data_IF_001474016084
#
_entry.id   IF_001474016084
#
_cell.length_a   1.000
_cell.length_b   1.000
_cell.length_c   1.000
_cell.angle_alpha   90.00
_cell.angle_beta   90.00
_cell.angle_gamma   90.00
#
_symmetry.space_group_name_H-M   'P 1'
#
loop_
_entity.id
_entity.type
_entity.pdbx_description
1 polymer ?
#
# COMPACT_ATOMS: atom_id res chain seq x y z
N UNK A 1 -47.44 -25.72 24.48
CA UNK A 1 -47.96 -24.86 25.60
C UNK A 1 -46.46 -24.67 26.36
N UNK A 2 -45.64 -23.08 26.83
CA UNK A 2 -46.62 -21.71 26.30
C UNK A 2 -45.38 -21.05 25.60
N UNK A 3 -46.08 -19.79 25.45
CA UNK A 3 -45.32 -18.98 24.25
C UNK A 3 -45.22 -17.51 25.22
N UNK A 4 -44.06 -16.92 25.28
CA UNK A 4 -44.23 -15.47 25.46
C UNK A 4 -42.61 -14.87 24.81
N UNK A 5 -42.82 -14.62 23.71
CA UNK A 5 -43.04 -13.24 23.23
C UNK A 5 -42.61 -11.80 23.97
N UNK A 6 -42.27 -10.85 23.12
CA UNK A 6 -41.56 -9.48 24.10
C UNK A 6 -39.64 -9.32 23.79
N UNK A 7 -39.81 -7.96 23.49
CA UNK A 7 -40.24 -7.05 23.01
C UNK A 7 -38.45 -6.76 22.13
N UNK A 8 -39.03 -5.74 20.83
CA UNK A 8 -38.14 -4.85 19.83
C UNK A 8 -37.85 -3.75 20.55
N UNK A 9 -36.97 -2.73 21.01
CA UNK A 9 -36.38 -1.86 20.93
C UNK A 9 -35.91 -1.35 19.94
N UNK A 10 -36.53 -0.04 19.13
CA UNK A 10 -35.49 0.45 18.44
C UNK A 10 -34.72 1.48 19.23
N UNK A 11 -33.28 1.47 18.86
CA UNK A 11 -32.64 2.59 19.07
C UNK A 11 -32.07 3.17 18.17
N UNK A 12 -32.66 4.67 18.22
CA UNK A 12 -32.19 6.18 17.43
C UNK A 12 -31.12 6.29 17.20
N UNK A 13 -30.78 6.63 15.80
CA UNK A 13 -29.43 7.13 15.82
C UNK A 13 -29.33 8.59 16.00
N UNK A 14 -28.10 8.91 16.95
CA UNK A 14 -28.19 10.30 17.43
C UNK A 14 -26.49 10.64 16.47
N UNK A 15 -26.81 11.03 15.36
CA UNK A 15 -25.55 12.08 14.95
C UNK A 15 -25.11 12.75 15.87
N UNK A 16 -23.93 12.85 16.77
CA UNK A 16 -23.28 14.38 17.36
C UNK A 16 -21.64 14.36 16.83
N UNK A 17 -21.74 14.97 15.99
CA UNK A 17 -20.34 15.80 15.36
C UNK A 17 -19.41 15.41 16.31
N UNK A 18 -18.36 15.14 16.68
CA UNK A 18 -17.11 14.97 17.47
C UNK A 18 -16.04 15.84 16.92
N UNK A 19 -16.40 16.88 17.36
CA UNK A 19 -15.15 18.35 17.37
C UNK A 19 -13.75 17.71 17.68
N UNK A 20 -12.66 17.60 16.44
CA UNK A 20 -11.50 16.96 17.10
C UNK A 20 -10.94 18.08 17.76
N UNK A 21 -10.97 18.42 19.28
CA UNK A 21 -10.14 19.12 20.17
C UNK A 21 -8.76 18.50 20.24
N UNK A 22 -8.36 19.18 19.92
CA UNK A 22 -6.24 18.77 19.74
C UNK A 22 -6.13 18.92 21.62
N UNK A 23 -5.46 17.89 21.82
CA UNK A 23 -4.76 17.43 22.84
C UNK A 23 -3.70 17.64 22.49
N UNK A 24 -2.73 19.20 23.36
CA UNK A 24 -1.41 19.11 23.17
C UNK A 24 -0.54 18.58 24.15
N UNK A 25 0.39 18.29 23.37
CA UNK A 25 2.26 17.58 24.18
C UNK A 25 3.04 17.08 23.19
N UNK A 26 3.66 18.36 23.06
CA UNK A 26 5.04 18.55 23.24
C UNK A 26 5.54 18.56 21.76
N UNK A 27 5.87 20.00 21.14
CA UNK A 27 7.31 19.99 20.07
C UNK A 27 6.61 19.89 18.52
N UNK A 28 6.10 21.09 18.31
CA UNK A 28 5.93 21.25 16.76
C UNK A 28 4.65 21.35 15.96
N UNK A 29 3.87 21.54 16.50
CA UNK A 29 2.68 22.20 16.11
C UNK A 29 2.24 21.52 15.04
N UNK A 30 1.56 20.35 14.85
CA UNK A 30 0.74 19.14 14.07
C UNK A 30 0.40 17.88 15.22
N UNK A 31 -0.85 17.02 14.48
CA UNK A 31 -1.11 16.36 14.75
C UNK A 31 0.04 15.13 14.94
N UNK A 32 0.52 14.20 16.07
CA UNK A 32 1.80 13.16 15.42
C UNK A 32 0.66 12.25 15.02
N UNK A 33 1.58 11.73 14.08
CA UNK A 33 0.92 10.35 12.57
C UNK A 33 1.98 9.17 12.98
N UNK A 34 1.98 8.26 12.56
CA UNK A 34 2.49 7.12 12.25
C UNK A 34 1.94 7.00 10.45
N UNK A 35 2.66 6.94 9.59
CA UNK A 35 2.50 6.51 8.17
C UNK A 35 3.19 5.14 8.11
N UNK A 36 2.30 4.18 7.74
CA UNK A 36 3.42 2.95 7.50
C UNK A 36 2.57 2.35 5.88
N UNK A 37 3.72 1.97 5.51
CA UNK A 37 3.39 1.37 3.64
C UNK A 37 4.28 -0.22 3.70
N UNK A 38 3.57 -0.61 3.05
CA UNK A 38 4.33 -2.41 2.74
C UNK A 38 4.11 -2.77 1.71
N UNK A 39 5.11 -3.50 0.73
CA UNK A 39 4.73 -4.16 -0.33
C UNK A 39 5.36 -5.53 -0.49
N UNK A 40 4.56 -6.89 -0.75
CA UNK A 40 4.74 -8.14 -0.71
C UNK A 40 5.50 -8.14 -1.87
N UNK A 41 6.68 -9.00 -2.56
CA UNK A 41 7.15 -9.46 -2.98
C UNK A 41 6.90 -10.67 -3.80
N UNK A 42 7.20 -11.82 -2.62
CA UNK A 42 7.57 -13.21 -3.17
C UNK A 42 7.42 -14.01 -1.64
N UNK A 43 6.91 -15.38 -1.90
CA UNK A 43 7.22 -15.91 -0.51
C UNK A 43 7.84 -16.65 -0.39
N UNK A 44 8.30 -16.82 0.69
CA UNK A 44 10.31 -17.78 0.76
C UNK A 44 9.79 -19.21 1.40
N UNK A 45 9.54 -20.21 0.89
CA UNK A 45 8.93 -21.40 1.33
C UNK A 45 10.30 -22.29 1.61
N UNK A 46 10.80 -22.39 3.08
CA UNK A 46 12.06 -23.21 3.34
C UNK A 46 11.75 -24.78 3.63
N UNK A 47 12.78 -25.45 4.25
CA UNK A 47 12.58 -26.86 4.73
C UNK A 47 11.64 -26.87 5.88
N UNK A 48 11.53 -26.15 6.90
CA UNK A 48 11.14 -26.37 7.66
C UNK A 48 9.94 -24.93 8.17
N UNK A 49 9.20 -25.26 9.36
CA UNK A 49 8.26 -24.48 9.70
C UNK A 49 8.68 -22.78 10.01
N UNK A 50 9.69 -22.76 10.72
CA UNK A 50 10.43 -22.20 11.65
C UNK A 50 11.28 -20.74 10.38
N UNK A 51 11.50 -21.68 9.18
CA UNK A 51 12.61 -20.48 8.15
C UNK A 51 11.57 -20.71 7.12
N UNK A 52 10.24 -20.27 7.08
CA UNK A 52 9.24 -19.67 6.42
C UNK A 52 9.30 -18.04 6.14
N UNK A 53 9.76 -17.37 5.18
CA UNK A 53 9.54 -16.17 5.07
C UNK A 53 8.95 -15.24 3.89
N UNK A 54 8.71 -14.17 3.57
CA UNK A 54 8.47 -12.83 3.05
C UNK A 54 9.84 -12.32 2.03
N UNK A 55 10.09 -12.00 0.90
CA UNK A 55 10.21 -11.20 0.33
C UNK A 55 9.37 -9.83 0.04
N UNK A 56 10.10 -8.89 0.75
CA UNK A 56 9.09 -7.79 1.37
C UNK A 56 9.80 -6.04 1.22
N UNK A 57 8.79 -4.58 0.99
CA UNK A 57 9.49 -3.66 1.50
C UNK A 57 8.35 -2.94 1.86
N UNK A 58 8.93 -2.42 2.93
CA UNK A 58 7.96 -1.83 4.23
C UNK A 58 9.04 -0.38 4.58
N UNK A 59 8.35 0.39 4.73
CA UNK A 59 8.74 2.09 5.63
C UNK A 59 7.33 2.44 6.66
N UNK A 60 7.99 2.36 7.34
CA UNK A 60 7.48 3.43 8.46
C UNK A 60 7.83 4.81 8.88
N UNK A 61 6.80 5.80 8.63
CA UNK A 61 7.44 7.00 9.26
C UNK A 61 6.71 7.64 10.22
N UNK A 62 7.28 7.73 11.10
CA UNK A 62 6.47 8.95 11.78
C UNK A 62 6.78 10.71 11.89
N UNK A 63 6.03 11.29 12.41
CA UNK A 63 5.66 12.50 11.68
C UNK A 63 4.43 13.30 12.28
N UNK A 64 4.41 15.02 11.77
CA UNK A 64 3.56 15.22 12.38
C UNK A 64 2.67 16.24 11.39
N UNK A 65 1.47 15.70 11.18
CA UNK A 65 0.28 16.09 10.32
C UNK A 65 -0.25 17.36 10.67
N UNK A 66 -0.29 18.27 9.56
CA UNK A 66 -1.69 19.54 9.35
C UNK A 66 -2.49 19.60 8.64
N UNK A 67 -3.32 20.36 8.34
CA UNK A 67 -4.81 20.67 7.53
C UNK A 67 -4.13 21.41 6.92
N UNK A 68 -4.08 21.55 5.69
CA UNK A 68 -4.01 22.32 4.01
C UNK A 68 -5.19 23.47 4.26
N UNK A 69 -5.02 24.65 4.17
CA UNK A 69 -6.04 25.43 4.63
C UNK A 69 -6.04 26.50 3.26
N UNK A 70 -4.80 26.59 2.98
CA UNK A 70 -4.08 27.57 1.66
C UNK A 70 -5.01 26.74 0.71
N UNK A 71 -6.09 27.84 0.05
CA UNK A 71 -6.55 27.26 -1.05
C UNK A 71 -5.59 27.04 -2.11
N UNK A 72 -4.64 28.01 -2.38
CA UNK A 72 -3.68 27.71 -3.72
C UNK A 72 -2.51 26.52 -3.18
N UNK A 73 -2.55 26.20 -2.16
CA UNK A 73 -1.78 24.96 -1.20
C UNK A 73 -2.76 23.54 -1.15
N UNK A 74 -3.51 23.79 -1.35
CA UNK A 74 -4.80 22.76 -1.53
C UNK A 74 -5.27 22.39 -3.00
N UNK A 75 -5.63 23.12 -3.81
CA UNK A 75 -5.48 22.85 -5.37
C UNK A 75 -3.63 22.33 -5.39
N UNK A 76 -3.03 22.31 -5.36
CA UNK A 76 -1.52 22.21 -5.65
C UNK A 76 -1.74 20.38 -5.06
N UNK A 77 -2.18 20.26 -3.98
CA UNK A 77 -1.84 19.15 -3.21
C UNK A 77 -2.88 18.17 -3.70
N UNK A 78 -4.54 18.58 -4.07
CA UNK A 78 -5.13 17.75 -5.20
C UNK A 78 -4.45 17.32 -6.35
N UNK A 79 -3.96 18.30 -6.95
CA UNK A 79 -3.13 17.66 -8.45
C UNK A 79 -2.01 16.43 -8.08
N UNK A 80 -1.11 16.89 -6.81
CA UNK A 80 -0.13 15.32 -6.75
C UNK A 80 -0.91 14.16 -6.42
N UNK A 81 -2.27 14.85 -5.27
CA UNK A 81 -2.81 13.36 -5.20
C UNK A 81 -3.34 12.60 -6.29
N UNK A 82 -4.11 13.34 -6.76
CA UNK A 82 -4.93 13.07 -7.98
C UNK A 82 -3.68 12.03 -9.34
N UNK A 83 -2.89 12.94 -9.14
CA UNK A 83 -1.59 11.88 -10.35
C UNK A 83 -0.63 11.25 -9.52
N UNK A 84 -0.81 10.90 -8.54
CA UNK A 84 -0.39 9.86 -7.42
C UNK A 84 -1.41 8.36 -7.46
N UNK A 85 -2.61 8.64 -8.14
CA UNK A 85 -2.88 7.48 -8.51
C UNK A 85 -3.44 7.25 -9.90
N UNK A 86 -3.12 7.62 -10.94
CA UNK A 86 -2.32 7.31 -12.31
C UNK A 86 -1.87 9.13 -12.43
N UNK A 87 -0.73 8.76 -13.59
CA UNK A 87 0.33 10.02 -13.62
C UNK A 87 -0.52 10.60 -14.70
N UNK A 88 -0.34 12.32 -14.48
CA UNK A 88 -1.42 13.36 -15.47
C UNK A 88 -2.66 13.27 -15.82
N UNK A 89 -3.22 12.96 -14.43
CA UNK A 89 -4.72 11.89 -14.49
C UNK A 89 -5.28 13.48 -14.07
N UNK A 90 -5.11 14.47 -12.91
CA UNK A 90 -5.36 15.83 -12.86
C UNK A 90 -6.06 16.50 -14.37
N UNK A 91 -4.90 16.64 -14.83
CA UNK A 91 -4.99 17.49 -16.25
C UNK A 91 -5.92 16.60 -17.29
N UNK A 92 -6.28 15.54 -17.19
CA UNK A 92 -7.56 14.69 -17.91
C UNK A 92 -8.85 14.53 -17.03
N UNK A 93 -9.19 15.35 -16.53
CA UNK A 93 -10.49 15.61 -15.45
C UNK A 93 -10.61 16.87 -15.70
N UNK A 94 -12.19 16.99 -15.16
CA UNK A 94 -12.80 18.40 -15.01
C UNK A 94 -11.98 19.16 -13.82
N UNK A 95 -10.79 19.96 -14.43
CA UNK A 95 -10.09 21.19 -13.47
C UNK A 95 -10.89 22.38 -14.26
N UNK A 96 -10.40 23.31 -12.95
CA UNK A 96 -10.35 23.00 -11.28
C UNK A 96 -11.80 21.95 -10.81
N UNK A 97 -11.07 22.04 -9.51
CA UNK A 97 -12.65 21.45 -8.47
C UNK A 97 -13.31 22.27 -8.11
N UNK A 98 -14.73 22.66 -8.02
CA UNK A 98 -15.42 23.75 -7.70
C UNK A 98 -15.68 24.14 -6.46
N UNK A 99 -16.42 24.72 -6.33
CA UNK A 99 -16.42 25.51 -4.77
C UNK A 99 -16.95 24.44 -4.07
N UNK A 100 -18.02 23.30 -3.82
CA UNK A 100 -18.56 22.43 -3.18
C UNK A 100 -17.45 21.45 -2.61
N UNK A 101 -16.64 20.79 -3.85
CA UNK A 101 -15.51 20.08 -3.90
C UNK A 101 -14.33 19.98 -2.83
N UNK A 102 -14.13 21.57 -3.35
CA UNK A 102 -12.57 22.46 -2.45
C UNK A 102 -13.39 22.34 -0.64
N UNK A 103 -14.79 23.27 -0.96
CA UNK A 103 -14.59 22.42 0.84
C UNK A 103 -15.05 21.20 1.35
N UNK A 104 -15.60 20.53 1.02
CA UNK A 104 -15.87 19.30 1.52
C UNK A 104 -14.50 18.03 1.64
N UNK A 105 -13.27 18.34 0.75
CA UNK A 105 -12.52 17.56 0.72
C UNK A 105 -11.14 18.42 2.12
N UNK A 106 -10.80 17.22 2.97
CA UNK A 106 -9.76 17.42 4.31
C UNK A 106 -8.28 16.88 3.26
N UNK A 107 -6.95 17.87 3.29
CA UNK A 107 -6.08 17.50 2.79
C UNK A 107 -4.95 17.57 4.00
N UNK A 108 -4.45 16.71 4.56
CA UNK A 108 -3.31 16.59 5.66
C UNK A 108 -2.11 16.71 4.79
N UNK A 109 -0.71 17.76 5.56
CA UNK A 109 0.50 17.74 5.03
C UNK A 109 1.24 16.99 6.27
N UNK A 110 2.00 16.39 5.96
CA UNK A 110 2.84 15.43 7.19
C UNK A 110 4.08 15.93 6.88
N UNK A 111 4.70 16.37 8.06
CA UNK A 111 6.17 16.58 8.04
C UNK A 111 6.65 15.58 8.71
N UNK A 112 7.56 14.92 7.90
CA UNK A 112 8.63 13.72 8.42
C UNK A 112 9.41 14.13 9.50
N UNK A 113 9.49 13.70 10.83
CA UNK A 113 10.14 14.05 11.28
C UNK A 113 11.70 12.71 12.00
N UNK A 114 11.12 11.27 11.49
CA UNK A 114 11.76 10.12 11.63
C UNK A 114 11.33 8.91 10.77
N UNK A 115 12.29 8.18 10.36
CA UNK A 115 11.47 7.23 9.69
C UNK A 115 12.70 5.77 9.45
N UNK A 116 11.98 4.17 9.36
CA UNK A 116 12.90 3.46 9.33
C UNK A 116 12.29 2.35 7.75
N UNK A 117 13.09 1.62 6.84
CA UNK A 117 12.70 1.13 6.04
C UNK A 117 13.25 -0.33 5.98
N UNK A 118 12.51 -1.19 5.93
CA UNK A 118 13.80 -2.55 5.47
C UNK A 118 13.19 -3.35 4.49
N UNK A 119 13.83 -4.03 3.56
CA UNK A 119 14.10 -4.91 2.62
C UNK A 119 14.60 -6.62 2.99
N UNK A 120 13.49 -6.99 2.70
CA UNK A 120 13.71 -8.51 2.52
C UNK A 120 13.83 -9.31 0.94
N UNK A 121 15.11 -9.97 0.57
CA UNK A 121 15.09 -10.60 -0.97
C UNK A 121 15.65 -11.67 -0.70
N UNK A 122 15.65 -12.34 -1.74
CA UNK A 122 16.45 -14.07 -1.70
C UNK A 122 15.47 -15.01 -1.32
N UNK A 123 16.48 -15.89 -1.01
CA UNK A 123 16.02 -16.82 -1.28
C UNK A 123 15.76 -17.71 0.24
N UNK A 124 15.45 -18.91 0.72
CA UNK A 124 14.99 -19.84 1.84
C UNK A 124 16.46 -20.02 2.27
N UNK A 125 17.00 -19.77 3.65
CA UNK A 125 18.21 -19.93 4.04
C UNK A 125 17.74 -20.76 5.88
N UNK A 126 17.88 -22.56 4.90
CA UNK A 126 17.66 -23.69 5.90
C UNK A 126 18.83 -23.89 7.00
N UNK A 127 18.38 -24.73 8.08
CA UNK A 127 19.94 -24.52 8.80
C UNK A 127 20.97 -26.24 8.31
N UNK A 128 21.95 -26.37 8.79
CA UNK A 128 23.28 -27.12 8.24
C UNK A 128 22.76 -28.43 8.37
N UNK A 129 21.75 -28.73 9.45
CA UNK A 129 21.40 -29.95 10.10
C UNK A 129 19.86 -30.40 8.62
N UNK A 130 19.40 -29.55 8.43
CA UNK A 130 17.81 -29.85 7.58
C UNK A 130 18.90 -29.87 6.10
N UNK A 131 19.97 -29.01 5.65
CA UNK A 131 20.20 -29.21 4.29
C UNK A 131 21.45 -30.82 4.13
N UNK A 132 21.33 -31.31 5.09
CA UNK A 132 22.01 -32.77 5.41
C UNK A 132 21.23 -34.16 5.32
N UNK A 133 20.24 -33.66 5.56
CA UNK A 133 19.09 -34.96 5.45
C UNK A 133 18.67 -34.51 3.69
N UNK A 134 19.21 -36.37 3.33
CA UNK A 134 18.63 -35.93 2.49
C UNK A 134 17.31 -36.48 2.07
N UNK A 135 16.67 -36.90 2.95
CA UNK A 135 15.30 -37.37 2.62
C UNK A 135 14.44 -36.06 3.35
N UNK A 136 14.64 -35.46 3.61
CA UNK A 136 13.95 -34.37 3.66
C UNK A 136 13.76 -33.42 2.67
N UNK A 137 15.23 -33.08 2.12
CA UNK A 137 15.33 -32.42 0.70
C UNK A 137 14.83 -33.44 -0.58
N UNK A 138 14.87 -34.52 -0.72
CA UNK A 138 13.96 -35.34 -1.66
C UNK A 138 12.41 -34.98 -1.81
N UNK A 139 11.79 -35.14 -0.18
CA UNK A 139 10.37 -35.49 0.09
C UNK A 139 9.68 -33.50 0.30
N UNK A 140 10.26 -32.25 0.40
CA UNK A 140 10.26 -30.43 0.49
C UNK A 140 10.59 -30.17 -0.74
N UNK A 141 9.80 -29.64 -1.26
CA UNK A 141 10.36 -28.48 -1.77
C UNK A 141 10.57 -27.10 -1.18
N UNK A 142 11.61 -26.44 -1.42
CA UNK A 142 12.01 -25.10 -1.12
C UNK A 142 12.51 -24.12 -2.32
N UNK A 143 12.14 -22.92 -2.11
CA UNK A 143 12.14 -21.84 -3.17
C UNK A 143 11.25 -20.82 -2.39
N UNK A 144 11.13 -19.86 -4.01
CA UNK A 144 10.24 -18.69 -3.64
C UNK A 144 9.26 -18.45 -5.07
N UNK A 145 8.10 -18.56 -4.04
CA UNK A 145 7.07 -17.48 -5.09
C UNK A 145 6.78 -16.38 -5.01
N UNK A 146 7.38 -15.98 -6.64
CA UNK A 146 7.22 -14.34 -6.70
C UNK A 146 5.87 -13.56 -6.57
N UNK A 147 5.36 -12.80 -5.99
CA UNK A 147 4.07 -12.29 -5.38
C UNK A 147 4.00 -10.58 -5.90
N UNK A 148 3.67 -9.91 -6.79
CA UNK A 148 3.22 -8.56 -7.45
C UNK A 148 1.71 -8.47 -7.31
N UNK A 149 1.53 -6.91 -7.35
CA UNK A 149 0.08 -6.53 -7.92
C UNK A 149 0.23 -6.25 -9.56
N UNK A 150 -0.90 -6.52 -9.98
CA UNK A 150 -1.42 -6.85 -11.36
C UNK A 150 -2.46 -5.15 -11.33
N UNK A 151 -2.82 -4.82 -12.56
CA UNK A 151 -3.66 -3.86 -12.82
C UNK A 151 -3.99 -4.18 -13.84
N UNK A 152 -5.30 -4.89 -13.44
CA UNK A 152 -6.44 -5.43 -14.73
C UNK A 152 -6.97 -4.46 -15.58
N UNK A 153 -7.33 -5.10 -16.91
CA UNK A 153 -8.16 -4.36 -18.10
C UNK A 153 -8.97 -3.31 -17.36
N UNK A 154 -8.97 -2.17 -18.00
CA UNK A 154 -10.21 -1.06 -17.58
C UNK A 154 -11.58 -1.56 -17.86
N UNK A 155 -11.86 -1.52 -17.18
CA UNK A 155 -13.59 -1.47 -17.15
C UNK A 155 -14.09 -0.09 -17.71
N UNK A 156 -14.95 -0.27 -18.14
CA UNK A 156 -15.62 1.30 -18.71
C UNK A 156 -17.16 1.29 -17.74
N UNK A 157 -17.23 2.63 -17.38
CA UNK A 157 -18.09 2.85 -16.63
C UNK A 157 -19.26 3.06 -17.55
N UNK A 158 -20.95 2.96 -16.85
CA UNK A 158 -21.87 2.82 -17.59
C UNK A 158 -22.26 3.69 -18.51
N UNK A 159 -21.73 4.95 -18.01
CA UNK A 159 -22.24 6.44 -18.84
C UNK A 159 -21.19 6.52 -19.76
N UNK A 160 -19.59 6.16 -19.87
CA UNK A 160 -18.83 6.06 -20.17
C UNK A 160 -19.14 6.37 -21.94
N UNK A 161 -19.00 7.59 -22.32
CA UNK A 161 -19.27 7.26 -24.18
C UNK A 161 -17.62 8.02 -25.08
N UNK A 162 -16.51 7.48 -24.03
CA UNK A 162 -15.02 7.47 -24.88
C UNK A 162 -15.14 5.86 -24.48
N UNK A 163 -15.05 5.48 -26.12
CA UNK A 163 -14.85 3.66 -26.62
C UNK A 163 -13.59 3.59 -26.66
N UNK A 164 -12.87 4.59 -26.79
CA UNK A 164 -10.90 4.23 -26.58
C UNK A 164 -10.56 4.20 -25.33
N UNK A 165 -10.00 3.18 -24.40
CA UNK A 165 -9.20 3.38 -23.61
C UNK A 165 -8.10 4.64 -23.71
N UNK A 166 -8.26 5.66 -23.37
CA UNK A 166 -6.87 6.84 -23.41
C UNK A 166 -5.27 6.01 -23.50
N UNK A 167 -4.55 6.44 -24.42
CA UNK A 167 -3.21 5.53 -24.33
C UNK A 167 -2.28 5.99 -23.64
N UNK A 168 -2.26 6.90 -22.86
CA UNK A 168 -1.58 7.61 -21.72
C UNK A 168 -1.82 6.76 -20.28
N UNK A 169 -3.27 6.08 -20.19
CA UNK A 169 -3.66 5.07 -18.84
C UNK A 169 -3.30 3.57 -19.13
N UNK A 170 -3.42 2.79 -20.29
CA UNK A 170 -3.07 2.34 -20.75
C UNK A 170 -1.30 1.54 -20.91
N UNK A 171 -0.56 2.62 -21.36
CA UNK A 171 1.07 2.80 -21.40
C UNK A 171 1.24 3.09 -19.86
N UNK A 172 1.21 3.46 -19.07
CA UNK A 172 1.15 3.39 -18.05
C UNK A 172 0.82 2.34 -17.26
N UNK A 173 -0.46 1.56 -17.67
CA UNK A 173 -0.68 0.28 -16.72
C UNK A 173 -0.02 -0.85 -17.23
N UNK A 174 0.02 -0.51 -18.92
CA UNK A 174 1.52 -1.84 -19.26
C UNK A 174 2.62 -1.90 -18.86
N UNK A 175 3.49 -0.73 -18.25
CA UNK A 175 4.31 -0.67 -18.03
C UNK A 175 4.77 -0.84 -16.20
N UNK A 176 3.78 -0.40 -15.68
CA UNK A 176 3.69 -0.16 -13.93
C UNK A 176 3.23 -2.16 -13.64
N UNK A 177 2.63 -2.87 -14.47
CA UNK A 177 2.85 -4.28 -14.42
C UNK A 177 3.76 -4.96 -14.71
N UNK A 178 4.38 -4.50 -16.25
CA UNK A 178 5.98 -5.02 -16.38
C UNK A 178 7.32 -4.99 -15.35
N UNK A 179 7.02 -3.44 -14.76
CA UNK A 179 8.26 -3.14 -13.63
C UNK A 179 7.60 -3.48 -12.13
N UNK A 180 6.40 -4.21 -11.67
CA UNK A 180 5.89 -5.08 -10.66
C UNK A 180 6.62 -6.05 -10.94
N UNK A 181 6.32 -6.77 -12.27
CA UNK A 181 6.97 -8.16 -12.42
C UNK A 181 8.04 -8.39 -11.98
N UNK A 182 8.89 -7.78 -13.23
CA UNK A 182 10.47 -7.50 -13.25
C UNK A 182 10.96 -7.41 -11.86
N UNK A 183 10.48 -6.55 -10.95
CA UNK A 183 11.12 -5.66 -9.36
C UNK A 183 10.77 -7.01 -8.55
N UNK A 184 9.36 -8.39 -8.67
CA UNK A 184 9.30 -9.24 -8.19
C UNK A 184 10.19 -10.59 -8.28
N UNK A 185 10.82 -10.86 -9.73
CA UNK A 185 11.67 -11.43 -9.84
C UNK A 185 12.61 -11.18 -9.43
N UNK A 186 13.12 -10.11 -9.58
CA UNK A 186 14.79 -9.82 -9.58
C UNK A 186 14.86 -9.49 -8.11
N UNK A 187 13.73 -9.17 -7.17
CA UNK A 187 13.84 -10.15 -5.25
C UNK A 187 13.81 -10.98 -5.17
N UNK A 188 14.13 -12.46 -6.22
CA UNK A 188 14.31 -13.54 -5.39
C UNK A 188 15.75 -13.92 -6.05
N UNK A 189 16.50 -13.00 -6.64
CA UNK A 189 17.85 -13.32 -7.59
C UNK A 189 18.67 -12.61 -6.56
N UNK A 190 18.70 -11.84 -5.80
CA UNK A 190 19.15 -10.36 -5.45
C UNK A 190 20.21 -11.07 -3.91
N UNK A 191 19.69 -12.29 -3.20
CA UNK A 191 20.48 -12.56 -2.67
C UNK A 191 21.77 -13.54 -2.79
N UNK A 192 21.54 -14.50 -3.83
CA UNK A 192 22.51 -15.43 -4.56
C UNK A 192 24.05 -14.65 -5.14
N UNK A 193 23.28 -13.35 -5.44
CA UNK A 193 24.81 -12.66 -5.79
C UNK A 193 25.74 -11.83 -4.51
N UNK A 194 25.10 -12.15 -3.50
CA UNK A 194 26.10 -11.20 -2.10
C UNK A 194 26.66 -12.21 -1.40
N UNK A 195 26.26 -13.78 -1.53
CA UNK A 195 26.81 -14.58 -1.01
C UNK A 195 28.28 -15.46 -1.59
N UNK A 196 28.09 -15.43 -3.04
CA UNK A 196 29.21 -15.59 -4.04
C UNK A 196 30.36 -14.45 -3.89
N UNK A 197 29.91 -12.98 -3.92
CA UNK A 197 31.33 -12.36 -3.40
C UNK A 197 31.80 -12.50 -2.17
N UNK A 198 31.49 -13.33 -1.31
CA UNK A 198 31.90 -13.58 -0.24
C UNK A 198 33.05 -14.90 0.07
N UNK A 199 33.15 -15.58 -1.34
CA UNK A 199 34.06 -16.84 -1.47
C UNK A 199 35.18 -16.58 -2.52
#
# INVERSE_FOLDING_TARGET
MKTARSAASTETETETGTKMEGGGGGGGGGLPVTVAASHLDGLVLALTPNSHSYNYRSAVLFGHAVPVTDPAEKLYAMELVTDGVVPGRWARTRVPPNAAEMQSTGLLRVRVAAGSAKIRSGGPSDERGDLADEALLDRVWTGVVPVYTVMGEPVPGGYNRVTEVPRYLEEWRVEANKEAEEFAKEAVKKEAAAEKAKE
#
